data_IF_412338799461
#
_entry.id   IF_412338799461
#
_cell.length_a   1.000
_cell.length_b   1.000
_cell.length_c   1.000
_cell.angle_alpha   90.00
_cell.angle_beta   90.00
_cell.angle_gamma   90.00
#
_symmetry.space_group_name_H-M   'P 1'
#
loop_
_entity.id
_entity.type
_entity.pdbx_description
1 polymer ?
#
# COMPACT_ATOMS: atom_id res chain seq x y z
N UNK A 1 -14.75 -17.26 -30.44
CA UNK A 1 -14.19 -16.25 -30.25
C UNK A 1 -14.79 -15.48 -29.17
N UNK A 2 -14.55 -15.23 -27.63
CA UNK A 2 -14.85 -14.94 -26.59
C UNK A 2 -15.01 -13.59 -27.01
N UNK A 3 -15.75 -12.50 -26.86
CA UNK A 3 -16.26 -10.98 -27.00
C UNK A 3 -14.83 -10.50 -25.35
N UNK A 4 -14.24 -10.12 -25.83
CA UNK A 4 -13.21 -9.27 -24.55
C UNK A 4 -14.41 -8.30 -23.64
N UNK A 5 -14.56 -8.17 -23.16
CA UNK A 5 -15.88 -7.13 -22.55
C UNK A 5 -15.22 -5.85 -22.39
N UNK A 6 -15.78 -4.90 -22.74
CA UNK A 6 -15.66 -3.75 -22.99
C UNK A 6 -15.64 -3.13 -21.34
N UNK A 7 -14.69 -3.30 -20.78
CA UNK A 7 -14.45 -2.59 -19.27
C UNK A 7 -14.54 -1.14 -19.41
N UNK A 8 -15.26 -0.51 -19.51
CA UNK A 8 -14.99 1.08 -19.62
C UNK A 8 -14.11 1.30 -18.86
N UNK A 9 -12.66 1.73 -18.73
CA UNK A 9 -12.16 2.65 -17.42
C UNK A 9 -12.99 3.81 -16.51
N UNK A 10 -12.46 3.40 -16.18
CA UNK A 10 -13.39 4.64 -14.49
C UNK A 10 -12.47 5.75 -15.18
N UNK A 11 -13.35 7.04 -14.25
CA UNK A 11 -12.75 8.73 -14.75
C UNK A 11 -11.85 8.44 -13.80
N UNK A 12 -11.19 7.54 -12.59
CA UNK A 12 -10.02 7.59 -11.99
C UNK A 12 -9.25 6.68 -12.86
N UNK A 13 -9.97 5.62 -13.27
CA UNK A 13 -8.54 4.74 -13.88
C UNK A 13 -7.85 5.59 -15.06
N UNK A 14 -8.56 6.24 -15.99
CA UNK A 14 -8.23 7.38 -16.88
C UNK A 14 -7.43 8.60 -16.20
N UNK A 15 -7.62 8.95 -15.20
CA UNK A 15 -6.84 9.95 -14.60
C UNK A 15 -5.44 9.48 -13.88
N UNK A 16 -5.41 8.12 -13.52
CA UNK A 16 -4.31 7.67 -13.31
C UNK A 16 -3.15 6.94 -14.32
N UNK A 17 -3.86 6.80 -15.84
CA UNK A 17 -2.98 6.35 -16.57
C UNK A 17 -2.37 8.06 -17.52
N UNK A 18 -3.20 9.07 -17.07
CA UNK A 18 -2.73 10.07 -17.30
C UNK A 18 -1.48 10.40 -16.54
N UNK A 19 -1.70 10.55 -15.13
CA UNK A 19 -0.71 10.76 -14.21
C UNK A 19 0.86 9.79 -14.64
N UNK A 20 0.68 8.94 -15.14
CA UNK A 20 1.54 7.53 -15.79
C UNK A 20 2.27 7.84 -17.02
N UNK A 21 1.85 9.24 -17.67
CA UNK A 21 2.10 9.45 -18.93
C UNK A 21 3.50 9.77 -18.74
N UNK A 22 4.23 10.27 -17.89
CA UNK A 22 5.99 10.79 -18.63
C UNK A 22 6.55 9.50 -18.39
N UNK A 23 6.06 8.47 -17.53
CA UNK A 23 7.20 7.19 -17.68
C UNK A 23 6.74 6.36 -19.02
N UNK A 24 5.48 6.37 -19.29
CA UNK A 24 5.28 5.95 -20.47
C UNK A 24 6.66 6.25 -21.64
N UNK A 25 6.34 7.55 -21.62
CA UNK A 25 7.33 8.12 -22.40
C UNK A 25 9.51 8.31 -22.34
N UNK A 26 9.39 7.48 -21.49
CA UNK A 26 10.89 7.02 -20.91
C UNK A 26 11.27 5.90 -21.47
N UNK A 27 12.58 5.64 -22.42
CA UNK A 27 12.67 4.15 -22.48
C UNK A 27 13.47 3.33 -21.40
N UNK A 28 13.42 2.46 -21.48
CA UNK A 28 13.67 1.18 -20.80
C UNK A 28 14.47 1.51 -19.60
N UNK A 29 15.87 1.43 -20.24
CA UNK A 29 16.95 2.43 -19.26
C UNK A 29 16.88 3.37 -18.65
N UNK A 30 16.47 4.49 -19.09
CA UNK A 30 15.60 5.84 -18.37
C UNK A 30 14.64 5.65 -16.95
N UNK A 31 13.53 4.63 -17.17
CA UNK A 31 12.73 4.45 -16.45
C UNK A 31 13.29 3.53 -15.51
N UNK A 32 14.39 2.27 -15.96
CA UNK A 32 15.14 1.71 -14.58
C UNK A 32 16.20 2.56 -13.94
N UNK A 33 16.97 3.05 -14.37
CA UNK A 33 17.38 4.23 -13.84
C UNK A 33 16.90 5.12 -12.55
N UNK A 34 15.46 5.38 -13.22
CA UNK A 34 14.78 6.75 -12.50
C UNK A 34 14.41 5.64 -11.57
N UNK A 35 13.48 4.27 -11.58
CA UNK A 35 13.50 2.97 -10.60
C UNK A 35 14.31 3.26 -9.31
N UNK A 36 15.51 2.66 -9.90
CA UNK A 36 16.61 2.52 -8.96
C UNK A 36 17.05 3.40 -7.85
N UNK A 37 17.42 4.78 -8.96
CA UNK A 37 17.59 5.78 -8.27
C UNK A 37 16.84 6.35 -6.87
N UNK A 38 15.14 6.06 -7.05
CA UNK A 38 13.94 5.98 -6.21
C UNK A 38 14.12 5.74 -5.23
N UNK A 39 14.36 4.32 -5.58
CA UNK A 39 14.55 2.73 -4.21
C UNK A 39 15.56 3.36 -3.36
N UNK A 40 17.03 3.76 -4.08
CA UNK A 40 17.81 4.48 -3.18
C UNK A 40 17.38 5.20 -2.54
N UNK A 41 16.95 6.62 -2.43
CA UNK A 41 16.23 7.44 -1.82
C UNK A 41 15.12 6.95 -0.70
N UNK A 42 14.53 5.97 -0.80
CA UNK A 42 13.87 5.60 0.11
C UNK A 42 14.06 5.22 1.34
N UNK A 43 15.51 4.23 1.14
CA UNK A 43 16.20 2.81 2.10
C UNK A 43 16.53 3.90 3.63
N UNK A 44 16.54 2.99 4.42
CA UNK A 44 15.99 3.00 5.90
C UNK A 44 15.44 3.95 7.03
N UNK A 45 13.79 4.22 5.75
CA UNK A 45 12.56 4.87 5.91
C UNK A 45 11.50 4.21 5.82
N UNK A 46 10.37 4.17 6.80
CA UNK A 46 9.28 4.20 7.03
C UNK A 46 8.77 4.99 5.87
N UNK A 47 7.32 4.52 5.01
CA UNK A 47 6.91 5.78 4.01
C UNK A 47 5.16 5.51 4.08
N UNK A 48 4.77 6.63 4.31
CA UNK A 48 3.42 6.47 4.23
C UNK A 48 3.07 6.72 2.61
N UNK A 49 1.79 6.09 2.28
CA UNK A 49 1.27 5.30 1.34
C UNK A 49 0.93 6.41 -0.17
N UNK A 50 0.66 7.55 1.26
CA UNK A 50 0.14 8.76 0.35
C UNK A 50 1.12 10.36 0.01
N UNK A 51 2.44 9.32 0.75
CA UNK A 51 3.43 10.56 0.30
C UNK A 51 3.61 10.63 -1.17
N UNK A 52 4.12 11.66 -2.36
CA UNK A 52 4.02 11.86 -3.49
C UNK A 52 4.94 11.64 -4.28
N UNK A 53 6.33 10.94 -3.44
CA UNK A 53 7.09 10.47 -3.63
C UNK A 53 7.05 9.07 -4.58
N UNK A 54 5.98 8.14 -3.34
CA UNK A 54 5.36 6.70 -3.30
C UNK A 54 4.60 6.61 -4.28
N UNK A 55 3.88 8.25 -4.65
CA UNK A 55 2.45 7.55 -5.75
C UNK A 55 3.41 7.89 -6.88
N UNK A 56 4.56 8.75 -7.08
CA UNK A 56 5.34 8.89 -8.62
C UNK A 56 5.76 7.17 -8.58
N UNK A 57 6.57 6.82 -7.78
CA UNK A 57 7.08 5.82 -7.88
C UNK A 57 6.01 4.41 -8.29
N UNK A 58 5.31 4.61 -7.30
CA UNK A 58 4.16 3.61 -8.24
C UNK A 58 3.48 3.59 -9.43
N UNK A 59 3.27 4.98 -9.58
CA UNK A 59 3.11 4.67 -11.55
C UNK A 59 4.27 4.44 -12.54
N UNK A 60 5.58 5.02 -11.88
CA UNK A 60 6.87 4.33 -12.71
C UNK A 60 6.95 2.86 -12.55
N UNK A 61 6.17 1.94 -11.21
CA UNK A 61 6.23 0.67 -11.23
C UNK A 61 5.36 -0.35 -11.89
N UNK A 62 3.96 0.71 -12.00
CA UNK A 62 3.11 0.43 -12.96
C UNK A 62 3.85 -0.30 -14.52
N UNK A 63 4.56 0.98 -15.37
CA UNK A 63 4.70 0.55 -16.46
C UNK A 63 6.23 0.17 -16.36
N UNK A 64 7.48 -0.10 -15.50
CA UNK A 64 8.11 -0.81 -15.07
C UNK A 64 7.75 -2.25 -14.84
N UNK A 65 6.61 -2.71 -14.34
CA UNK A 65 6.59 -4.26 -14.58
C UNK A 65 5.59 -4.59 -15.71
N UNK A 66 5.05 -3.81 -16.55
CA UNK A 66 4.48 -4.18 -17.51
C UNK A 66 5.46 -4.29 -19.02
N UNK A 67 6.41 -3.80 -18.49
CA UNK A 67 7.47 -3.72 -19.82
C UNK A 67 9.11 -4.30 -18.82
N UNK A 68 8.59 -5.04 -17.60
CA UNK A 68 9.63 -6.02 -16.76
C UNK A 68 11.09 -5.41 -17.10
N UNK A 69 10.84 -4.13 -16.48
CA UNK A 69 12.50 -3.46 -16.71
C UNK A 69 13.20 -4.69 -15.69
N UNK A 70 12.76 -4.81 -14.22
CA UNK A 70 13.89 -5.28 -13.52
C UNK A 70 14.40 -6.89 -14.46
N UNK A 71 13.22 -7.77 -15.27
CA UNK A 71 13.45 -8.84 -15.85
C UNK A 71 14.86 -8.49 -17.03
N UNK A 72 14.89 -7.55 -17.50
CA UNK A 72 15.84 -7.14 -18.34
C UNK A 72 17.62 -7.11 -18.11
N UNK A 73 17.78 -6.58 -16.57
CA UNK A 73 18.34 -6.36 -15.67
C UNK A 73 20.00 -5.02 -16.69
N UNK A 74 18.92 -3.95 -16.73
CA UNK A 74 19.45 -2.70 -17.01
C UNK A 74 20.40 -1.55 -16.42
N UNK A 75 19.60 -1.44 -15.25
CA UNK A 75 20.27 -1.37 -13.69
C UNK A 75 20.52 -2.38 -12.57
N UNK A 76 21.49 -2.22 -11.63
CA UNK A 76 21.53 -3.33 -10.59
C UNK A 76 20.33 -2.66 -9.64
N UNK A 77 19.74 -3.62 -8.80
CA UNK A 77 18.91 -3.12 -7.68
C UNK A 77 19.19 -2.86 -6.54
N UNK A 78 19.20 -1.43 -6.09
CA UNK A 78 19.91 -0.53 -4.93
C UNK A 78 20.24 -1.35 -3.79
N UNK A 79 21.32 -1.67 -2.81
CA UNK A 79 21.71 -2.87 -1.71
C UNK A 79 20.34 -2.76 -1.16
N UNK A 80 20.57 -4.31 -0.65
CA UNK A 80 19.52 -4.37 0.77
C UNK A 80 18.00 -4.58 0.35
N UNK A 81 17.60 -4.43 -1.00
CA UNK A 81 16.52 -4.64 -2.00
C UNK A 81 16.55 -6.36 -2.40
N UNK A 82 16.12 -7.41 -1.51
CA UNK A 82 15.74 -8.61 -2.48
C UNK A 82 14.80 -8.65 -3.35
N UNK A 83 14.30 -9.79 -3.96
CA UNK A 83 13.86 -9.74 -5.48
C UNK A 83 12.70 -10.28 -4.21
N UNK A 84 11.50 -10.08 -4.64
CA UNK A 84 10.30 -10.42 -4.69
C UNK A 84 9.92 -12.10 -5.38
N UNK A 85 9.31 -12.30 -4.62
CA UNK A 85 8.84 -13.95 -5.50
C UNK A 85 7.53 -13.68 -6.30
N UNK A 86 7.04 -12.75 -6.15
CA UNK A 86 5.25 -12.59 -6.90
C UNK A 86 5.94 -12.24 -8.53
N UNK A 87 6.84 -11.21 -8.68
CA UNK A 87 7.29 -10.36 -9.72
C UNK A 87 8.59 -10.01 -10.49
N UNK A 88 9.55 -10.65 -9.01
CA UNK A 88 11.20 -10.36 -9.33
C UNK A 88 11.68 -9.36 -9.56
N UNK A 89 11.02 -8.44 -9.31
CA UNK A 89 10.92 -6.60 -8.74
C UNK A 89 12.08 -6.37 -7.46
N UNK A 90 13.01 -5.55 -7.55
CA UNK A 90 13.31 -5.52 -6.06
C UNK A 90 11.93 -5.15 -5.03
N UNK A 91 12.65 -5.83 -4.29
CA UNK A 91 10.98 -5.91 -2.69
C UNK A 91 11.27 -4.87 -1.92
N UNK A 92 9.47 -4.14 -2.18
CA UNK A 92 9.03 -2.77 -1.61
C UNK A 92 7.91 -3.04 -1.31
N UNK A 93 8.11 -3.22 -0.26
CA UNK A 93 6.45 -3.80 0.92
C UNK A 93 5.70 -2.87 1.23
N UNK A 94 4.17 -3.49 1.02
CA UNK A 94 3.25 -2.34 1.01
C UNK A 94 2.75 -3.01 2.81
N UNK A 95 2.23 -2.58 3.73
CA UNK A 95 1.75 -2.71 5.05
C UNK A 95 0.31 -2.30 4.91
N UNK A 96 -0.88 -3.20 4.93
CA UNK A 96 -2.01 -2.34 5.06
C UNK A 96 -2.80 -3.09 5.98
N UNK A 97 -4.08 -2.67 6.32
CA UNK A 97 -4.97 -2.59 7.73
C UNK A 97 -5.32 -4.02 7.58
N UNK A 98 -5.04 -4.77 6.11
CA UNK A 98 -5.66 -5.92 5.67
C UNK A 98 -4.34 -7.41 5.86
N UNK A 99 -3.60 -6.60 6.59
CA UNK A 99 -2.14 -7.73 7.04
C UNK A 99 -2.69 -9.23 7.59
N UNK A 100 -3.74 -9.62 8.00
CA UNK A 100 -3.98 -10.82 7.97
C UNK A 100 -4.41 -11.62 6.75
N UNK A 101 -5.20 -11.20 5.89
CA UNK A 101 -5.66 -11.55 4.66
C UNK A 101 -4.89 -11.44 3.56
N UNK A 102 -4.05 -10.15 3.24
CA UNK A 102 -3.18 -10.11 1.93
C UNK A 102 -1.90 -10.42 2.55
N UNK A 103 -1.49 -10.35 3.37
CA UNK A 103 -0.30 -10.40 3.89
C UNK A 103 0.25 -8.68 3.53
N UNK A 104 1.88 -8.82 3.13
CA UNK A 104 2.82 -7.66 2.53
C UNK A 104 2.39 -7.52 1.38
N UNK A 105 2.09 -6.26 0.56
CA UNK A 105 1.31 -6.18 -0.45
C UNK A 105 2.56 -5.71 -1.73
N UNK A 106 3.36 -6.18 -2.59
CA UNK A 106 4.27 -5.47 -3.47
C UNK A 106 3.78 -4.15 -4.52
N UNK A 107 4.71 -3.31 -3.88
CA UNK A 107 4.37 -2.28 -4.93
C UNK A 107 4.50 -1.77 -6.36
N UNK A 108 5.05 -2.99 -7.25
CA UNK A 108 5.27 -3.16 -8.81
C UNK A 108 4.39 -3.74 -9.06
N UNK A 109 3.33 -4.93 -8.71
CA UNK A 109 2.61 -5.60 -9.49
C UNK A 109 1.42 -5.91 -8.54
N UNK A 110 1.28 -4.95 -7.33
CA UNK A 110 -0.31 -5.15 -6.14
C UNK A 110 -0.09 -6.43 -5.77
N UNK A 111 0.12 -7.73 -6.22
CA UNK A 111 0.24 -8.91 -5.41
C UNK A 111 0.69 -9.13 -4.17
N UNK A 112 0.77 -10.17 -3.25
CA UNK A 112 1.02 -10.54 -1.91
C UNK A 112 2.60 -10.95 -2.44
N UNK A 113 3.24 -9.96 -1.66
CA UNK A 113 4.83 -9.98 -1.81
C UNK A 113 5.40 -11.27 -0.54
N UNK A 114 5.10 -11.29 0.90
CA UNK A 114 4.92 -12.20 1.88
C UNK A 114 3.42 -11.49 2.62
N UNK A 115 3.68 -13.59 2.65
CA UNK A 115 2.02 -13.92 3.32
C UNK A 115 2.33 -13.94 4.91
N UNK A 116 0.69 -13.27 5.17
CA UNK A 116 1.08 -12.99 7.07
C UNK A 116 2.05 -14.41 7.76
N UNK A 117 1.39 -15.66 7.18
CA UNK A 117 2.26 -16.42 7.70
C UNK A 117 3.56 -16.99 7.71
N UNK A 118 4.11 -16.28 6.78
CA UNK A 118 5.80 -16.48 6.87
C UNK A 118 6.33 -14.86 7.15
N UNK A 119 5.50 -13.81 7.72
CA UNK A 119 6.25 -12.99 8.53
C UNK A 119 7.23 -13.89 10.04
N UNK A 120 8.08 -13.44 10.28
CA UNK A 120 8.76 -13.38 11.58
C UNK A 120 7.75 -13.68 12.77
N UNK A 121 7.89 -14.86 14.05
CA UNK A 121 6.40 -14.42 15.13
C UNK A 121 6.71 -13.49 16.12
N UNK A 122 7.74 -12.71 15.89
CA UNK A 122 7.93 -11.24 16.63
C UNK A 122 6.72 -10.47 16.03
N UNK A 123 7.12 -10.22 14.76
CA UNK A 123 5.95 -9.32 14.04
C UNK A 123 5.18 -9.81 13.98
N UNK A 124 3.93 -11.14 13.88
CA UNK A 124 2.94 -11.43 13.73
C UNK A 124 2.18 -11.15 14.70
N UNK A 125 2.23 -11.78 15.97
CA UNK A 125 1.88 -11.50 17.43
C UNK A 125 1.26 -10.21 17.34
N UNK A 126 2.13 -8.67 17.31
CA UNK A 126 1.52 -7.20 17.63
C UNK A 126 0.97 -7.12 16.22
N UNK A 127 1.24 -7.26 15.00
CA UNK A 127 0.40 -7.03 14.22
C UNK A 127 -0.61 -7.39 13.75
N UNK A 128 -1.36 -8.98 14.50
CA UNK A 128 -2.46 -9.25 14.40
C UNK A 128 -3.30 -8.42 15.56
N UNK A 129 -2.74 -8.60 16.48
CA UNK A 129 -3.60 -7.83 17.79
C UNK A 129 -3.80 -6.62 17.20
N UNK A 130 -2.81 -5.37 16.63
CA UNK A 130 -3.49 -4.64 15.81
C UNK A 130 -4.54 -4.95 15.18
N UNK A 131 -4.83 -5.57 14.17
CA UNK A 131 -5.67 -5.96 12.80
C UNK A 131 -7.11 -6.49 13.62
N UNK A 132 -7.06 -6.90 14.65
CA UNK A 132 -7.76 -7.16 15.38
C UNK A 132 -8.50 -6.12 15.97
N UNK A 133 -7.91 -5.26 16.84
CA UNK A 133 -8.47 -4.01 17.33
C UNK A 133 -8.82 -3.37 16.17
N UNK A 134 -8.07 -2.99 15.16
CA UNK A 134 -8.95 -2.66 13.92
C UNK A 134 -10.42 -2.83 13.17
N UNK A 135 -10.03 -3.75 12.99
CA UNK A 135 -11.29 -4.39 12.57
C UNK A 135 -12.71 -3.37 13.01
N UNK A 136 -13.24 -4.05 14.39
CA UNK A 136 -14.52 -3.67 14.47
C UNK A 136 -14.49 -2.29 14.79
N UNK A 137 -13.75 -1.15 14.36
CA UNK A 137 -13.84 -0.05 14.04
C UNK A 137 -14.12 0.27 12.79
N UNK A 138 -13.29 -0.19 11.69
CA UNK A 138 -13.60 -0.20 10.24
C UNK A 138 -14.82 -0.79 10.28
N UNK A 139 -15.22 -1.63 10.82
CA UNK A 139 -16.67 -2.84 10.59
C UNK A 139 -18.08 -1.63 10.42
N UNK A 140 -17.92 -0.34 11.36
CA UNK A 140 -18.40 0.61 11.39
C UNK A 140 -19.13 1.15 10.40
N UNK A 141 -18.25 1.72 9.19
CA UNK A 141 -18.22 1.84 7.72
C UNK A 141 -19.36 1.39 7.33
N UNK A 142 -19.68 -0.10 7.06
CA UNK A 142 -20.04 -1.30 6.71
C UNK A 142 -21.64 -1.86 7.46
N UNK A 143 -21.82 -1.13 8.61
CA UNK A 143 -23.20 -1.77 9.06
C UNK A 143 -24.17 -1.33 8.01
N UNK A 144 -25.01 -2.83 7.88
CA UNK A 144 -25.85 -2.43 7.02
C UNK A 144 -26.98 -1.83 7.68
N UNK A 145 -27.89 -1.22 6.52
CA UNK A 145 -29.01 -0.86 6.46
C UNK A 145 -30.25 -0.64 7.54
N UNK A 146 -30.38 -2.00 7.91
CA UNK A 146 -31.01 -2.88 8.92
C UNK A 146 -30.69 -2.36 10.31
N UNK A 147 -29.54 -1.83 10.41
CA UNK A 147 -28.84 -1.14 12.06
C UNK A 147 -29.60 0.18 11.78
N UNK A 148 -29.54 0.87 10.61
CA UNK A 148 -29.48 2.02 10.33
C UNK A 148 -30.48 2.99 10.69
N UNK A 149 -31.65 2.46 10.17
CA UNK A 149 -33.14 2.87 10.47
C UNK A 149 -33.73 3.26 11.84
N UNK A 150 -33.13 2.61 13.43
CA UNK A 150 -34.12 3.20 14.00
C UNK A 150 -33.69 4.68 14.55
N UNK A 151 -32.19 5.08 14.63
CA UNK A 151 -31.89 6.27 15.61
C UNK A 151 -30.21 6.81 15.26
N UNK A 152 -30.14 8.22 15.48
CA UNK A 152 -29.35 9.30 15.03
C UNK A 152 -27.79 9.03 16.04
N UNK A 153 -27.84 7.33 16.11
CA UNK A 153 -26.92 7.14 17.01
C UNK A 153 -25.50 6.26 16.03
N UNK A 154 -25.76 6.27 14.45
CA UNK A 154 -25.18 5.61 13.58
C UNK A 154 -23.67 6.64 13.07
N UNK A 155 -24.51 8.04 13.06
CA UNK A 155 -23.61 9.52 12.67
C UNK A 155 -22.46 9.48 13.55
N UNK A 156 -22.89 9.16 15.21
CA UNK A 156 -22.45 9.64 16.51
C UNK A 156 -20.99 8.53 15.90
N UNK A 157 -21.46 7.16 16.27
CA UNK A 157 -20.54 5.99 15.65
C UNK A 157 -19.32 6.01 14.95
N UNK A 158 -19.80 6.42 13.34
CA UNK A 158 -19.54 6.66 12.84
C UNK A 158 -17.96 7.92 12.67
N UNK A 159 -18.24 8.51 13.50
CA UNK A 159 -17.32 9.71 14.00
C UNK A 159 -16.61 9.64 14.82
N UNK A 160 -17.13 8.48 16.23
CA UNK A 160 -16.42 7.95 17.17
C UNK A 160 -15.64 6.77 16.46
N UNK A 161 -15.94 6.26 15.39
CA UNK A 161 -14.88 5.23 14.54
C UNK A 161 -13.88 5.74 13.73
N UNK A 162 -14.05 6.93 13.24
CA UNK A 162 -12.91 7.65 12.57
C UNK A 162 -11.73 8.38 13.52
N UNK A 163 -11.78 8.87 14.32
CA UNK A 163 -11.05 9.22 15.67
C UNK A 163 -10.74 8.38 15.95
N UNK A 164 -11.14 7.09 16.36
CA UNK A 164 -10.64 5.43 16.67
C UNK A 164 -9.72 5.06 15.43
N UNK A 165 -9.73 5.41 14.27
CA UNK A 165 -8.74 4.75 13.12
C UNK A 165 -7.91 5.76 13.04
N UNK A 166 -7.92 7.00 13.13
CA UNK A 166 -6.58 7.69 13.13
C UNK A 166 -5.93 7.74 14.39
N UNK A 167 -6.20 7.25 15.76
CA UNK A 167 -5.71 6.99 16.35
C UNK A 167 -4.57 5.97 16.17
N UNK A 168 -5.56 4.61 15.48
CA UNK A 168 -5.12 3.20 15.63
C UNK A 168 -3.48 2.88 14.32
N UNK A 169 -4.82 3.92 13.22
CA UNK A 169 -3.36 4.38 12.24
C UNK A 169 -2.01 5.26 12.48
N UNK A 170 -1.73 5.84 13.60
CA UNK A 170 -0.68 6.32 14.48
C UNK A 170 -0.25 5.86 14.67
N UNK A 171 -0.87 4.68 15.71
CA UNK A 171 0.05 4.02 16.42
C UNK A 171 0.79 2.78 15.61
N UNK A 172 -0.08 2.57 14.55
CA UNK A 172 0.15 1.27 13.35
C UNK A 172 1.50 2.13 12.78
N UNK A 173 1.99 3.41 12.24
CA UNK A 173 2.70 3.68 11.51
C UNK A 173 4.29 4.17 12.62
N UNK A 174 3.71 4.41 13.69
CA UNK A 174 5.23 4.69 14.58
C UNK A 174 5.29 3.84 15.21
N UNK A 175 4.54 2.27 15.64
CA UNK A 175 5.10 1.23 16.36
C UNK A 175 5.32 0.19 15.80
N UNK A 176 4.40 -0.10 14.85
CA UNK A 176 4.62 -1.42 14.09
C UNK A 176 5.18 -0.93 13.12
N UNK A 177 5.20 -0.24 11.75
CA UNK A 177 5.96 -0.25 11.08
C UNK A 177 7.75 -0.26 11.11
N UNK A 178 7.63 0.38 12.13
CA UNK A 178 9.50 0.82 11.88
C UNK A 178 9.74 -0.41 12.12
N UNK A 179 9.15 -1.63 12.68
CA UNK A 179 10.12 -2.95 13.14
C UNK A 179 10.14 -3.36 12.43
N UNK A 180 9.37 -3.52 10.80
CA UNK A 180 9.98 -4.17 9.78
C UNK A 180 11.09 -3.54 8.86
N UNK A 181 11.23 -2.53 9.63
CA UNK A 181 13.39 -1.87 8.57
C UNK A 181 14.25 -3.18 9.61
N UNK A 182 14.21 -3.77 10.27
CA UNK A 182 15.02 -4.25 10.82
C UNK A 182 15.53 -5.70 9.62
N UNK A 183 13.91 -6.14 8.79
CA UNK A 183 13.64 -7.17 7.59
C UNK A 183 13.88 -6.65 5.90
N UNK A 184 13.77 -5.36 5.86
CA UNK A 184 13.15 -4.99 4.04
C UNK A 184 13.93 -3.28 4.57
N UNK A 185 14.45 -3.11 3.61
CA UNK A 185 15.53 -1.88 3.41
C UNK A 185 14.81 -0.52 3.52
N UNK A 186 13.38 -0.50 3.22
CA UNK A 186 11.62 -0.05 2.94
C UNK A 186 10.76 -0.41 3.20
N UNK A 187 9.90 0.42 4.00
CA UNK A 187 8.64 -0.25 4.06
C UNK A 187 7.57 0.97 3.55
N UNK A 188 6.40 0.49 2.94
CA UNK A 188 5.57 1.34 2.70
C UNK A 188 4.48 1.11 3.82
N UNK A 189 3.50 1.92 4.37
CA UNK A 189 2.36 1.59 5.01
C UNK A 189 0.94 2.86 4.70
N UNK A 190 -0.16 2.15 4.31
CA UNK A 190 -1.75 2.11 4.17
C UNK A 190 -1.36 3.66 5.31
N UNK A 191 -1.82 4.96 5.28
CA UNK A 191 -1.82 6.19 5.97
C UNK A 191 -3.62 6.65 5.86
N UNK A 192 -4.16 5.27 5.42
CA UNK A 192 -5.45 6.46 5.03
C UNK A 192 -6.66 5.19 5.79
N UNK A 193 -8.08 5.86 5.79
CA UNK A 193 -9.17 4.83 5.67
C UNK A 193 -10.18 5.69 4.93
N UNK A 194 -10.26 4.90 3.75
CA UNK A 194 -11.50 5.55 2.54
C UNK A 194 -12.54 5.19 3.03
N UNK A 195 -13.42 4.08 3.82
CA UNK A 195 -14.53 3.87 4.22
C UNK A 195 -15.00 5.04 5.43
N UNK A 196 -14.04 5.26 6.59
CA UNK A 196 -13.95 6.12 7.38
C UNK A 196 -14.34 7.53 6.80
N UNK A 197 -13.78 7.99 5.93
CA UNK A 197 -13.56 8.97 5.63
C UNK A 197 -12.09 9.81 6.34
N UNK A 198 -11.58 8.85 6.74
CA UNK A 198 -9.83 9.10 7.47
C UNK A 198 -8.48 9.25 6.44
N UNK A 199 -8.11 10.60 6.24
CA UNK A 199 -7.36 10.72 4.99
C UNK A 199 -5.91 10.76 6.22
N UNK A 200 -4.87 10.80 4.84
CA UNK A 200 -3.41 11.30 5.29
C UNK A 200 -3.39 12.31 6.60
N UNK A 201 -3.77 13.32 6.67
CA UNK A 201 -3.80 14.47 7.07
C UNK A 201 -4.04 14.46 8.95
N UNK A 202 -4.78 13.57 8.82
CA UNK A 202 -5.83 13.09 10.04
C UNK A 202 -4.91 12.49 11.08
N UNK A 203 -3.90 12.02 10.65
CA UNK A 203 -3.53 11.14 11.06
C UNK A 203 -2.11 11.17 12.21
N UNK A 204 -2.28 11.53 13.26
CA UNK A 204 -1.24 12.21 14.43
C UNK A 204 0.19 11.29 14.09
N UNK A 205 0.76 11.31 14.24
CA UNK A 205 2.83 11.50 14.47
C UNK A 205 3.40 11.78 15.30
#
# INVERSE_FOLDING_TARGET
MGAMSDQSDSPLDLLWQEYGTIFRDFDDLSLARWMAQTLGQFKGRVWRYSHPLIGAYRLAAIQGHDRQIWLKRLVSSPHGYTEATCCRAPLLPLLTRDILETGLICQHCSGTAIEFADLPAELQAPLKQWAEEYAPVHAVAHWEDNRRKPIGNYDRAFEQAAVASEKLLGRFGRELVPKLLELYPTVVWEDQDECLEVRPEDIPL
#
